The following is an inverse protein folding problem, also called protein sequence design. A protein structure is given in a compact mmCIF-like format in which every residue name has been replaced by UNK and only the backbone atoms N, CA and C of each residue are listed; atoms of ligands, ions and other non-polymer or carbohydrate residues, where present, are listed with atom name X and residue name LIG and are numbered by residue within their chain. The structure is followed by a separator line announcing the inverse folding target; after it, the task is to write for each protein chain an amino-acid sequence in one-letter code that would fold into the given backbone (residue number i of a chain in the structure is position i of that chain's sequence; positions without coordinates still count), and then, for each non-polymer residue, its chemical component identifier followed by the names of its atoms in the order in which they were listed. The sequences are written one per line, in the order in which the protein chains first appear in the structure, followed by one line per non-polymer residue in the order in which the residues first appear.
data_IF_495643049148
#
_entry.id   IF_495643049148
#
_cell.length_a   1.000
_cell.length_b   1.000
_cell.length_c   1.000
_cell.angle_alpha   90.00
_cell.angle_beta   90.00
_cell.angle_gamma   90.00
#
_symmetry.space_group_name_H-M   'P 1'
#
loop_
_entity.id
_entity.type
_entity.pdbx_description
1 polymer ?
#
# COMPACT_ATOMS: atom_id res chain seq x y z
N UNK A 1 30.94 18.49 13.31
CA UNK A 1 30.67 20.37 12.74
C UNK A 1 29.51 19.95 11.31
N UNK A 2 28.73 21.00 11.83
CA UNK A 2 27.79 20.93 10.16
C UNK A 2 28.61 21.71 9.28
N UNK A 3 28.67 20.83 8.12
CA UNK A 3 29.98 21.75 6.83
C UNK A 3 29.24 22.60 6.05
N UNK A 4 28.02 22.48 5.37
CA UNK A 4 27.10 22.74 4.87
C UNK A 4 25.80 23.65 5.37
N UNK A 5 25.52 25.01 4.75
CA UNK A 5 24.13 25.96 5.09
C UNK A 5 23.10 25.02 4.70
N UNK A 6 22.99 23.86 4.55
CA UNK A 6 21.51 23.61 4.07
C UNK A 6 20.00 24.14 4.50
N UNK A 7 19.86 24.50 5.74
CA UNK A 7 19.22 25.07 6.53
C UNK A 7 18.56 26.83 5.38
N UNK A 8 19.65 27.30 5.49
CA UNK A 8 19.24 28.29 4.28
C UNK A 8 18.72 28.42 2.75
N UNK A 9 19.59 27.19 2.59
CA UNK A 9 19.41 26.58 1.25
C UNK A 9 17.64 26.23 1.48
N UNK A 10 17.17 25.54 2.09
CA UNK A 10 15.44 25.33 2.58
C UNK A 10 14.56 26.66 2.69
N UNK A 11 15.57 27.48 3.58
CA UNK A 11 14.23 28.56 3.27
C UNK A 11 14.29 29.09 2.22
N UNK A 12 15.30 29.31 1.49
CA UNK A 12 15.61 30.19 0.20
C UNK A 12 14.36 29.45 -1.01
N UNK A 13 14.54 28.12 -0.81
CA UNK A 13 13.52 26.96 -1.62
C UNK A 13 12.29 27.29 -1.73
N UNK A 14 12.32 27.38 -0.08
CA UNK A 14 10.84 27.56 0.40
C UNK A 14 10.12 29.05 0.11
N UNK A 15 10.67 29.84 0.57
CA UNK A 15 10.30 31.38 -0.21
C UNK A 15 9.81 31.63 -1.64
N UNK A 16 10.84 30.80 -2.66
CA UNK A 16 10.77 30.91 -4.11
C UNK A 16 9.22 30.58 -5.05
N UNK A 17 8.48 29.76 -3.80
CA UNK A 17 6.93 29.43 -4.64
C UNK A 17 6.34 28.60 -3.96
N UNK A 18 4.95 28.22 -3.95
CA UNK A 18 4.10 26.71 -3.19
C UNK A 18 4.52 25.77 -4.53
N UNK A 19 4.76 24.76 -3.58
CA UNK A 19 5.19 23.66 -4.09
C UNK A 19 3.66 22.57 -3.86
N UNK A 20 3.79 21.19 -4.78
CA UNK A 20 2.99 20.21 -4.81
C UNK A 20 2.33 19.63 -3.34
N UNK A 21 3.25 18.93 -3.23
CA UNK A 21 3.15 17.92 -1.46
C UNK A 21 4.95 18.79 -1.01
N UNK A 22 4.32 20.34 -0.66
CA UNK A 22 5.20 20.98 0.42
C UNK A 22 6.31 20.96 0.61
N UNK A 23 6.77 20.67 1.64
CA UNK A 23 8.02 20.47 2.56
C UNK A 23 9.07 19.17 1.81
N UNK A 24 8.31 17.94 1.14
CA UNK A 24 8.70 16.84 0.68
C UNK A 24 9.23 17.31 -1.07
N UNK A 25 8.33 18.30 -1.42
CA UNK A 25 9.13 18.82 -2.66
C UNK A 25 10.58 19.57 -2.59
N UNK A 26 10.54 20.29 -1.32
CA UNK A 26 11.63 21.63 -1.00
C UNK A 26 12.98 20.16 -0.83
N UNK A 27 12.86 19.04 -0.22
CA UNK A 27 13.61 18.36 0.44
C UNK A 27 14.11 17.45 -1.05
N UNK A 28 13.03 17.31 -1.42
CA UNK A 28 13.42 16.25 -2.77
C UNK A 28 14.38 17.28 -3.54
N UNK A 29 14.15 18.82 -4.00
CA UNK A 29 14.70 19.54 -4.69
C UNK A 29 16.63 19.95 -4.35
N UNK A 30 16.19 20.18 -2.84
CA UNK A 30 17.27 20.44 -2.25
C UNK A 30 18.62 19.11 -1.86
N UNK A 31 18.04 18.27 -2.04
CA UNK A 31 18.81 17.00 -1.88
C UNK A 31 18.89 16.16 -2.95
N UNK A 32 18.87 16.38 -3.93
CA UNK A 32 18.44 15.81 -5.56
C UNK A 32 20.08 15.65 -5.69
N UNK A 33 20.76 14.44 -6.28
CA UNK A 33 21.93 14.12 -6.23
C UNK A 33 22.23 13.58 -4.93
N UNK A 34 22.13 14.09 -3.68
CA UNK A 34 22.94 13.93 -2.62
C UNK A 34 21.89 12.66 -1.79
N UNK A 35 20.89 11.72 -2.41
CA UNK A 35 19.99 11.06 -1.10
C UNK A 35 20.77 9.69 -1.51
N UNK A 36 20.87 9.18 0.05
CA UNK A 36 20.97 7.75 0.29
C UNK A 36 19.79 7.26 0.19
N UNK A 37 19.43 6.18 -0.57
CA UNK A 37 18.25 5.07 -0.71
C UNK A 37 17.85 4.34 0.30
N UNK A 38 17.09 4.10 1.65
CA UNK A 38 16.74 3.02 2.78
C UNK A 38 16.07 1.90 1.99
N UNK A 39 16.48 0.93 1.94
CA UNK A 39 15.39 -0.02 1.87
C UNK A 39 14.14 0.20 2.44
N UNK A 40 12.91 -0.73 1.66
CA UNK A 40 11.54 0.03 1.36
C UNK A 40 10.73 -0.79 2.75
N UNK A 41 11.50 -1.48 3.31
CA UNK A 41 10.86 -2.18 4.92
C UNK A 41 10.87 -1.44 5.88
N UNK A 42 11.35 0.17 5.80
CA UNK A 42 11.93 1.48 6.67
C UNK A 42 10.80 2.25 6.48
N UNK A 43 10.28 2.60 5.65
CA UNK A 43 8.78 3.11 4.84
C UNK A 43 7.82 2.40 4.25
N UNK A 44 6.79 1.71 4.81
CA UNK A 44 6.01 0.72 4.46
C UNK A 44 4.60 1.21 3.99
N UNK A 45 4.43 1.69 3.62
CA UNK A 45 2.57 2.22 3.48
C UNK A 45 1.62 1.01 3.29
N UNK A 46 1.15 1.49 4.79
CA UNK A 46 0.05 0.70 5.16
C UNK A 46 -1.49 0.63 4.03
N UNK A 47 -1.88 1.49 3.19
CA UNK A 47 -2.28 1.36 2.33
C UNK A 47 -3.79 1.97 2.10
N UNK A 48 -4.19 2.23 3.39
CA UNK A 48 -5.49 3.50 3.26
C UNK A 48 -6.97 2.20 3.78
N UNK A 49 -6.56 1.15 3.42
CA UNK A 49 -7.59 0.41 3.30
C UNK A 49 -7.60 -0.55 2.09
N UNK A 50 -7.06 -0.22 1.04
CA UNK A 50 -6.95 -0.74 -0.23
C UNK A 50 -5.46 -0.51 -0.73
N UNK A 51 -5.05 -2.08 -0.95
CA UNK A 51 -3.68 -2.16 -1.61
C UNK A 51 -3.53 -2.34 -3.21
N UNK A 52 -5.05 -2.87 -3.45
CA UNK A 52 -5.23 -3.41 -4.58
C UNK A 52 -5.70 -2.74 -6.08
N UNK A 53 -5.58 -1.45 -5.82
CA UNK A 53 -6.02 -0.43 -6.87
C UNK A 53 -4.23 0.03 -7.29
N UNK A 54 -3.81 0.83 -6.38
CA UNK A 54 -2.93 1.46 -7.10
C UNK A 54 -1.52 0.70 -7.16
N UNK A 55 -1.26 0.25 -6.34
CA UNK A 55 0.14 -0.81 -6.21
C UNK A 55 0.28 -1.82 -7.03
N UNK A 56 -0.40 -2.95 -7.26
CA UNK A 56 -0.38 -3.59 -8.59
C UNK A 56 0.06 -2.66 -10.08
N UNK A 57 -0.28 -1.55 -9.81
CA UNK A 57 -0.29 -0.70 -11.25
C UNK A 57 1.67 -0.41 -11.30
N UNK A 58 2.30 -0.46 -10.32
CA UNK A 58 3.46 0.13 -10.40
C UNK A 58 4.64 -1.02 -11.41
N UNK A 59 5.84 -0.67 -11.75
CA UNK A 59 7.00 -1.03 -12.45
C UNK A 59 6.96 -2.74 -11.47
N UNK A 60 6.71 -3.55 -11.81
CA UNK A 60 6.70 -5.26 -11.27
C UNK A 60 7.68 -5.11 -10.35
N UNK A 61 9.35 -4.79 -10.65
CA UNK A 61 10.17 -5.23 -9.31
C UNK A 61 9.75 -3.74 -8.58
N UNK A 62 9.30 -3.01 -8.84
CA UNK A 62 8.81 -2.16 -7.50
C UNK A 62 7.59 -2.52 -6.79
N UNK A 63 6.70 -3.46 -7.44
CA UNK A 63 5.70 -3.71 -6.34
C UNK A 63 6.09 -5.31 -5.93
N UNK A 64 6.97 -5.99 -6.48
CA UNK A 64 7.51 -7.24 -5.78
C UNK A 64 8.23 -7.07 -4.74
N UNK A 65 8.97 -5.69 -4.79
CA UNK A 65 9.58 -5.24 -3.21
C UNK A 65 9.02 -4.68 -2.34
N UNK A 66 7.93 -4.04 -2.72
CA UNK A 66 6.41 -3.66 -2.18
C UNK A 66 5.80 -4.83 -1.19
N UNK A 67 5.64 -6.20 -1.89
CA UNK A 67 5.04 -7.15 -1.29
C UNK A 67 6.23 -7.81 -0.24
N UNK A 68 7.49 -7.84 -0.27
CA UNK A 68 8.44 -8.04 0.00
C UNK A 68 8.25 -7.58 1.42
N UNK A 69 8.25 -6.07 1.25
CA UNK A 69 8.58 -5.18 2.37
C UNK A 69 7.49 -5.38 3.36
N UNK A 70 6.19 -5.44 3.13
CA UNK A 70 5.10 -5.64 3.80
C UNK A 70 5.27 -7.58 4.28
N UNK A 71 5.25 -8.02 4.52
CA UNK A 71 6.25 -9.12 5.47
C UNK A 71 6.75 -8.96 6.14
N UNK A 72 7.75 -8.41 6.41
CA UNK A 72 8.55 -7.94 7.67
C UNK A 72 9.13 -6.71 7.80
N UNK A 73 8.13 -5.81 7.56
CA UNK A 73 8.47 -3.96 8.28
C UNK A 73 9.34 -3.96 9.42
N UNK A 74 10.37 -3.19 9.23
CA UNK A 74 10.72 -2.31 10.32
C UNK A 74 10.09 -1.00 11.10
N UNK A 75 9.33 -0.03 10.01
CA UNK A 75 8.02 0.98 9.87
C UNK A 75 7.24 0.69 9.17
N UNK A 76 6.46 0.75 9.89
CA UNK A 76 4.72 1.12 8.97
C UNK A 76 4.46 2.50 8.72
N UNK A 77 4.15 2.61 8.03
CA UNK A 77 3.62 4.60 7.29
C UNK A 77 2.06 4.81 7.51
N UNK A 78 1.29 5.24 8.29
CA UNK A 78 0.34 5.03 8.58
C UNK A 78 -0.41 6.33 7.50
N UNK A 79 -0.03 6.72 6.40
CA UNK A 79 -0.21 7.74 5.30
C UNK A 79 -1.59 8.08 4.70
N UNK A 80 -2.30 9.11 4.77
CA UNK A 80 -3.16 9.33 4.20
C UNK A 80 -4.18 9.15 4.88
N UNK A 81 -5.92 9.21 4.90
CA UNK A 81 -7.09 9.17 5.00
C UNK A 81 -7.18 7.85 5.83
N UNK A 82 -7.68 7.23 6.74
CA UNK A 82 -8.28 6.15 6.94
C UNK A 82 -9.69 6.09 7.08
N UNK A 83 -10.03 5.07 6.27
CA UNK A 83 -11.58 5.29 6.12
C UNK A 83 -12.32 4.83 7.62
N UNK A 84 -13.53 5.42 7.90
CA UNK A 84 -13.72 5.07 9.69
C UNK A 84 -14.19 3.88 9.53
N UNK A 85 -14.65 3.35 8.46
CA UNK A 85 -15.67 1.70 7.97
C UNK A 85 -14.33 0.87 8.23
N UNK A 86 -13.02 0.95 8.16
CA UNK A 86 -12.46 -0.01 7.21
C UNK A 86 -11.10 -0.32 9.57
N UNK A 87 -11.94 0.37 10.14
CA UNK A 87 -11.00 0.52 11.36
C UNK A 87 -10.65 -0.84 12.00
N UNK A 88 -11.43 -2.13 11.88
CA UNK A 88 -11.40 -3.57 12.25
C UNK A 88 -10.56 -4.69 11.54
N UNK A 89 -10.31 -4.06 10.34
CA UNK A 89 -9.61 -5.44 9.37
C UNK A 89 -8.82 -5.31 8.51
N UNK A 90 -7.86 -3.82 9.19
CA UNK A 90 -6.36 -4.16 8.74
C UNK A 90 -5.57 -4.35 9.62
N UNK A 91 -4.69 -5.70 8.81
CA UNK A 91 -3.32 -6.17 9.84
C UNK A 91 -2.24 -5.50 10.37
N UNK A 92 -2.43 -4.04 9.68
CA UNK A 92 -1.42 -3.34 10.36
C UNK A 92 -2.30 -2.41 11.86
N UNK A 93 -3.57 -1.90 11.74
CA UNK A 93 -3.71 -1.14 12.47
C UNK A 93 -3.85 -2.12 14.06
N UNK A 94 -4.09 -3.33 14.20
CA UNK A 94 -3.82 -4.40 15.43
C UNK A 94 -2.20 -3.94 15.94
N UNK A 95 -1.15 -3.72 15.27
CA UNK A 95 0.17 -3.90 15.73
C UNK A 95 -0.20 -2.65 16.24
N UNK A 96 -0.40 -1.19 16.02
CA UNK A 96 -0.48 0.33 16.01
C UNK A 96 -1.10 -0.04 17.22
N UNK A 97 -2.13 -0.23 17.71
CA UNK A 97 -3.37 -0.29 19.09
C UNK A 97 -2.62 -1.13 20.02
N UNK A 98 -2.17 -2.29 19.56
CA UNK A 98 -1.22 -2.86 20.62
C UNK A 98 -0.21 -2.01 21.56
N UNK A 99 0.34 -1.68 20.37
CA UNK A 99 1.67 -0.78 21.27
C UNK A 99 1.13 0.41 21.85
N UNK A 100 0.23 1.20 21.31
CA UNK A 100 -0.54 2.04 22.10
C UNK A 100 -1.34 1.88 23.46
N UNK A 101 -1.91 0.66 23.30
CA UNK A 101 -2.85 -0.30 24.86
C UNK A 101 -1.36 -0.56 25.73
N UNK A 102 -0.60 -1.33 25.30
CA UNK A 102 0.40 -1.33 26.11
C UNK A 102 0.87 -0.08 27.29
N UNK A 103 1.25 0.88 26.08
CA UNK A 103 1.53 2.34 26.72
C UNK A 103 0.91 2.91 27.62
N UNK A 104 -0.45 3.05 27.25
CA UNK A 104 -1.32 3.38 28.30
C UNK A 104 -1.93 3.34 29.30
N UNK A 105 -1.83 1.62 29.41
CA UNK A 105 -2.24 1.13 30.78
C UNK A 105 -3.73 0.39 30.99
N UNK A 106 -4.62 0.25 29.40
CA UNK A 106 -5.44 -0.32 29.57
C UNK A 106 -5.44 -1.71 28.95
N UNK A 107 -5.35 -2.81 30.17
CA UNK A 107 -5.57 -3.68 30.04
C UNK A 107 -7.32 -3.93 28.84
N UNK A 108 -6.77 -3.94 27.58
CA UNK A 108 -8.00 -5.00 27.02
C UNK A 108 -7.47 -6.57 26.68
N UNK A 109 -8.19 -7.72 26.67
CA UNK A 109 -7.88 -8.82 26.00
C UNK A 109 -8.01 -8.81 24.69
N UNK A 110 -6.76 -8.59 23.54
CA UNK A 110 -7.25 -8.96 22.33
C UNK A 110 -6.36 -10.42 21.95
N UNK A 111 -7.00 -11.00 21.59
CA UNK A 111 -6.94 -12.29 20.73
C UNK A 111 -6.03 -11.90 19.64
N UNK A 112 -4.74 -12.06 19.40
CA UNK A 112 -4.27 -12.00 18.60
C UNK A 112 -3.99 -13.21 17.08
N UNK A 113 -5.44 -12.59 16.68
CA UNK A 113 -5.97 -14.00 15.40
C UNK A 113 -5.05 -13.59 14.39
N UNK A 114 -3.64 -14.48 14.10
CA UNK A 114 -3.25 -14.37 12.99
C UNK A 114 -4.23 -14.76 11.98
N UNK A 115 -5.33 -14.04 10.97
CA UNK A 115 -5.74 -14.90 10.17
C UNK A 115 -4.99 -15.24 8.82
N UNK A 116 -4.32 -16.43 9.17
CA UNK A 116 -3.76 -16.62 7.51
C UNK A 116 -5.05 -16.07 6.43
N UNK A 117 -4.64 -15.56 5.06
CA UNK A 117 -5.32 -14.82 4.58
C UNK A 117 -5.37 -16.63 3.51
N UNK A 118 -6.43 -17.19 3.79
CA UNK A 118 -7.94 -17.53 2.96
C UNK A 118 -8.92 -18.39 3.41
N UNK A 119 -9.71 -17.86 2.64
CA UNK A 119 -11.31 -19.02 2.23
C UNK A 119 -12.26 -18.08 3.06
N UNK A 120 -13.15 -17.84 2.34
CA UNK A 120 -14.86 -18.04 2.03
C UNK A 120 -15.81 -17.73 3.95
N UNK A 121 -16.42 -16.60 3.16
CA UNK A 121 -18.12 -16.47 3.39
C UNK A 121 -18.62 -15.20 4.18
N UNK A 122 -19.67 -14.99 4.59
CA UNK A 122 -20.38 -14.43 3.42
C UNK A 122 -21.30 -12.69 3.94
N UNK A 123 -21.44 -12.08 3.09
CA UNK A 123 -21.89 -10.87 2.98
C UNK A 123 -22.48 -9.84 4.01
N UNK A 124 -22.13 -8.56 4.18
CA UNK A 124 -22.87 -7.52 5.07
C UNK A 124 -23.27 -6.49 4.08
N UNK A 125 -24.63 -5.87 3.70
CA UNK A 125 -25.03 -5.13 3.16
C UNK A 125 -24.32 -3.42 3.57
N UNK A 126 -23.56 -2.85 2.82
CA UNK A 126 -22.98 -1.35 2.91
C UNK A 126 -23.55 -0.55 1.71
N UNK A 127 -24.02 0.47 1.63
CA UNK A 127 -23.78 1.41 0.69
C UNK A 127 -23.41 1.21 -0.76
N UNK A 128 -24.67 1.03 -2.06
CA UNK A 128 -24.22 1.25 -3.38
C UNK A 128 -23.22 2.29 -3.65
N UNK A 129 -21.79 2.02 -4.40
CA UNK A 129 -21.20 2.61 -4.37
C UNK A 129 -21.57 2.43 -5.87
N UNK A 130 -21.33 3.09 -6.86
CA UNK A 130 -21.35 2.40 -8.54
C UNK A 130 -20.46 2.02 -9.05
N UNK A 131 -20.53 0.36 -9.24
CA UNK A 131 -19.66 -0.82 -9.42
C UNK A 131 -19.30 -0.44 -11.03
N UNK A 132 -17.93 -0.04 -10.91
CA UNK A 132 -17.89 0.19 -12.11
C UNK A 132 -17.95 -1.07 -13.06
N UNK A 133 -18.40 -0.60 -14.50
CA UNK A 133 -18.68 -2.19 -15.38
C UNK A 133 -17.35 -3.12 -15.60
N UNK A 134 -16.16 -2.85 -15.90
CA UNK A 134 -15.07 -3.24 -15.16
C UNK A 134 -15.40 -4.74 -14.44
N UNK A 135 -15.50 -4.05 -12.65
CA UNK A 135 -15.71 -4.40 -11.68
C UNK A 135 -16.46 -6.05 -12.21
N UNK A 136 -17.80 -5.38 -12.47
CA UNK A 136 -18.71 -6.62 -13.01
C UNK A 136 -18.60 -7.91 -13.44
N UNK A 137 -17.45 -6.97 -14.98
CA UNK A 137 -16.88 -7.81 -15.58
C UNK A 137 -15.98 -9.34 -15.10
N UNK A 138 -15.39 -8.80 -14.52
CA UNK A 138 -14.28 -9.48 -14.08
C UNK A 138 -14.91 -10.18 -12.79
N UNK A 139 -15.67 -9.74 -11.99
CA UNK A 139 -16.47 -10.84 -10.87
C UNK A 139 -17.58 -11.92 -11.38
N UNK A 140 -17.54 -11.82 -12.82
CA UNK A 140 -18.29 -13.16 -13.49
C UNK A 140 -17.00 -13.76 -14.32
N UNK A 141 -16.66 -13.36 -14.80
CA UNK A 141 -15.17 -14.41 -15.10
C UNK A 141 -14.39 -14.90 -14.58
N UNK A 142 -14.37 -14.26 -12.95
CA UNK A 142 -13.35 -15.39 -12.09
C UNK A 142 -13.82 -16.51 -11.55
N UNK A 143 -15.00 -16.86 -11.35
CA UNK A 143 -15.31 -18.17 -11.16
C UNK A 143 -15.25 -19.22 -12.21
N UNK A 144 -15.35 -18.71 -13.11
CA UNK A 144 -14.30 -19.66 -14.37
C UNK A 144 -13.04 -19.80 -14.35
N UNK A 145 -12.50 -18.32 -13.91
CA UNK A 145 -10.63 -18.49 -13.88
C UNK A 145 -9.83 -19.35 -13.20
N UNK A 146 -10.87 -19.43 -11.60
CA UNK A 146 -10.47 -20.07 -10.46
C UNK A 146 -10.59 -22.04 -10.93
N UNK A 147 -11.64 -22.16 -11.69
CA UNK A 147 -11.94 -23.17 -11.83
C UNK A 147 -11.05 -24.08 -13.09
N UNK A 148 -10.59 -23.15 -13.89
CA UNK A 148 -9.84 -23.47 -15.32
C UNK A 148 -8.25 -23.32 -15.04
N UNK A 149 -7.57 -22.20 -14.15
CA UNK A 149 -6.41 -21.93 -13.02
C UNK A 149 -6.75 -21.44 -11.50
N UNK A 150 -6.78 -22.59 -11.48
CA UNK A 150 -6.69 -22.21 -9.79
C UNK A 150 -5.17 -21.00 -9.12
N UNK A 151 -5.74 -21.01 -7.90
CA UNK A 151 -4.74 -19.67 -7.39
C UNK A 151 -3.25 -20.48 -7.00
N UNK A 152 -2.08 -20.03 -7.57
CA UNK A 152 -0.75 -20.50 -7.14
C UNK A 152 -0.53 -21.85 -8.85
N UNK A 153 -1.50 -22.36 -9.42
CA UNK A 153 -0.71 -22.97 -10.52
C UNK A 153 -0.02 -22.47 -11.41
N UNK A 154 1.09 -23.15 -12.03
CA UNK A 154 1.51 -22.62 -13.35
C UNK A 154 1.26 -21.71 -14.24
N UNK A 155 -0.03 -21.91 -15.05
CA UNK A 155 -1.24 -21.92 -15.95
C UNK A 155 -1.56 -20.32 -15.04
N UNK A 156 -1.81 -20.31 -13.89
CA UNK A 156 -2.62 -18.92 -13.41
C UNK A 156 -1.48 -17.82 -13.78
N UNK A 157 0.12 -18.56 -13.40
CA UNK A 157 0.80 -17.39 -13.60
C UNK A 157 1.36 -16.68 -14.92
N UNK A 158 0.96 -17.92 -16.03
CA UNK A 158 1.13 -17.77 -17.30
C UNK A 158 -0.03 -16.49 -18.03
N UNK A 159 -1.50 -16.99 -17.25
CA UNK A 159 -2.48 -16.17 -17.60
C UNK A 159 -2.22 -14.83 -17.50
N UNK A 160 -1.79 -14.99 -15.63
CA UNK A 160 -1.85 -13.40 -15.23
C UNK A 160 -0.20 -12.77 -16.12
N UNK A 161 0.41 -13.37 -16.48
CA UNK A 161 1.48 -13.06 -17.12
C UNK A 161 1.41 -12.18 -18.27
N UNK A 162 0.83 -12.75 -19.30
CA UNK A 162 0.08 -12.03 -20.62
C UNK A 162 -0.84 -11.25 -20.49
N UNK A 163 -1.87 -11.43 -19.19
CA UNK A 163 -3.23 -10.40 -19.04
C UNK A 163 -2.48 -9.04 -18.51
N UNK A 164 -1.28 -8.79 -17.84
CA UNK A 164 -0.53 -7.86 -17.91
C UNK A 164 0.46 -7.70 -18.97
N UNK A 165 1.16 -8.11 -19.84
CA UNK A 165 1.42 -7.82 -20.83
C UNK A 165 0.52 -7.05 -22.13
N UNK A 166 -0.43 -7.70 -22.07
CA UNK A 166 -1.56 -7.12 -23.09
C UNK A 166 -2.22 -5.61 -22.66
N UNK A 167 -2.58 -5.87 -21.54
CA UNK A 167 -2.80 -4.41 -20.61
C UNK A 167 -2.12 -3.64 -20.37
N UNK A 168 -0.79 -3.57 -20.69
CA UNK A 168 0.58 -2.83 -20.33
C UNK A 168 0.00 -2.18 -22.46
N UNK A 169 -0.24 -3.21 -23.20
CA UNK A 169 -0.17 -2.35 -24.44
C UNK A 169 -1.47 -1.74 -24.70
N UNK A 170 -2.69 -1.81 -24.41
CA UNK A 170 -3.46 -0.63 -24.14
C UNK A 170 -3.15 0.34 -23.45
N UNK A 171 -3.01 0.11 -22.41
CA UNK A 171 -3.02 1.32 -21.07
C UNK A 171 -2.02 2.01 -20.99
N UNK A 172 -0.55 2.01 -21.79
CA UNK A 172 0.67 2.37 -21.62
C UNK A 172 1.71 1.51 -20.63
#
# INVERSE_FOLDING_TARGET
MVQEDTFSALIKTLKEKKYWFLDQDIMNKVFYGRVEFLPLEWNVYHGNGNTDDFFPNLQFATYMRFLKARKNPNMIHYAGRINRGIRTRLTFMTISWKTSSIRHGKKRPISVSYLPVNSSSPAQTAGQTPVLLQTKIKKALMPFLNKYAPVGSPRRNTITKYYYKVRRSILG
#
